data_IF_195663855182
#
_entry.id   IF_195663855182
#
_cell.length_a   1.000
_cell.length_b   1.000
_cell.length_c   1.000
_cell.angle_alpha   90.00
_cell.angle_beta   90.00
_cell.angle_gamma   90.00
#
_symmetry.space_group_name_H-M   'P 1'
#
loop_
_entity.id
_entity.type
_entity.pdbx_description
1 polymer ?
#
# COMPACT_ATOMS: atom_id res chain seq x y z
N UNK A 1 6.56 -4.18 -37.22
CA UNK A 1 7.12 -3.54 -35.97
C UNK A 1 5.80 -3.69 -35.07
N UNK A 2 5.74 -4.86 -34.66
CA UNK A 2 4.25 -4.50 -33.35
C UNK A 2 4.73 -3.72 -31.97
N UNK A 3 4.66 -2.40 -31.95
CA UNK A 3 4.79 -1.75 -30.75
C UNK A 3 3.99 -2.09 -29.49
N UNK A 4 5.43 -2.40 -28.57
CA UNK A 4 5.24 -3.04 -27.52
C UNK A 4 4.47 -1.74 -26.63
N UNK A 5 3.10 -2.18 -26.55
CA UNK A 5 1.91 -1.14 -25.48
C UNK A 5 2.64 -1.28 -24.13
N UNK A 6 2.98 -0.04 -23.78
CA UNK A 6 3.70 -0.17 -22.20
C UNK A 6 3.03 -0.62 -20.94
N UNK A 7 3.52 -1.99 -20.81
CA UNK A 7 2.79 -2.97 -19.65
C UNK A 7 1.95 -2.32 -18.89
N UNK A 8 0.45 -2.23 -18.84
CA UNK A 8 -0.34 -1.58 -18.03
C UNK A 8 -0.36 -2.65 -16.43
N UNK A 9 0.33 -1.68 -16.06
CA UNK A 9 0.21 -2.26 -14.04
C UNK A 9 -0.68 -2.84 -13.74
N UNK A 10 -0.58 -4.13 -13.31
CA UNK A 10 -1.67 -4.92 -13.35
C UNK A 10 -1.91 -4.74 -11.75
N UNK A 11 -3.06 -3.87 -11.35
CA UNK A 11 -3.42 -2.99 -10.08
C UNK A 11 -4.23 -4.29 -9.26
N UNK A 12 -3.92 -4.61 -8.35
CA UNK A 12 -4.63 -5.16 -7.29
C UNK A 12 -5.94 -4.67 -6.80
N UNK A 13 -6.22 -3.42 -6.97
CA UNK A 13 -7.60 -2.79 -6.79
C UNK A 13 -7.51 -1.58 -7.02
N UNK A 14 -8.99 -1.13 -7.40
CA UNK A 14 -9.26 0.01 -7.66
C UNK A 14 -9.84 0.57 -6.72
N UNK A 15 -9.43 1.67 -5.94
CA UNK A 15 -10.22 2.41 -4.91
C UNK A 15 -10.31 3.46 -5.05
N UNK A 16 -11.43 4.08 -4.87
CA UNK A 16 -12.09 5.46 -5.26
C UNK A 16 -11.93 6.17 -7.19
N UNK A 17 -11.55 5.45 -7.74
CA UNK A 17 -11.35 5.08 -9.20
C UNK A 17 -9.68 5.73 -8.75
N UNK A 18 -8.76 5.19 -7.96
CA UNK A 18 -7.56 4.97 -8.10
C UNK A 18 -6.84 3.78 -8.22
N UNK A 19 -5.95 3.75 -9.38
CA UNK A 19 -5.38 2.30 -8.93
C UNK A 19 -4.12 1.97 -8.27
N UNK A 20 -4.78 1.20 -7.27
CA UNK A 20 -3.85 0.95 -6.01
C UNK A 20 -3.29 -0.98 -5.87
N UNK A 21 -2.83 -0.74 -4.78
CA UNK A 21 -2.16 -1.99 -5.04
C UNK A 21 -2.28 -2.76 -3.06
N UNK A 22 -3.11 -3.93 -3.09
CA UNK A 22 -3.40 -4.55 -2.14
C UNK A 22 -2.36 -5.31 -1.15
N UNK A 23 -1.68 -5.19 -0.32
CA UNK A 23 -0.61 -5.88 0.59
C UNK A 23 -1.19 -6.26 2.25
N UNK A 24 -1.52 -7.56 1.62
CA UNK A 24 -1.57 -7.90 2.98
C UNK A 24 -0.04 -8.79 4.18
N UNK A 25 0.13 -7.98 5.26
CA UNK A 25 0.67 -8.08 6.12
C UNK A 25 0.63 -8.99 6.88
N UNK A 26 1.32 -9.39 7.63
CA UNK A 26 1.19 -9.94 8.84
C UNK A 26 2.64 -9.33 9.83
N UNK A 27 2.90 -8.51 9.96
CA UNK A 27 4.47 -8.03 10.64
C UNK A 27 5.05 -6.98 9.94
N UNK A 28 5.41 -5.82 10.37
CA UNK A 28 5.66 -4.25 10.57
C UNK A 28 7.22 -4.26 9.48
N UNK A 29 7.75 -5.05 9.49
CA UNK A 29 9.54 -5.07 8.71
C UNK A 29 9.28 -5.01 7.40
N UNK A 30 7.80 -5.38 6.58
CA UNK A 30 7.68 -5.27 4.99
C UNK A 30 7.05 -4.19 4.72
N UNK A 31 6.58 -3.40 5.61
CA UNK A 31 5.56 -2.28 5.08
C UNK A 31 6.10 -1.32 4.34
N UNK A 32 7.86 -0.50 4.67
CA UNK A 32 7.78 0.19 3.71
C UNK A 32 8.20 -0.19 2.47
N UNK A 33 9.31 -1.31 2.10
CA UNK A 33 9.74 -1.66 1.56
C UNK A 33 8.62 -2.06 0.24
N UNK A 34 7.39 -2.52 0.63
CA UNK A 34 6.36 -3.33 0.28
C UNK A 34 5.51 -1.64 -0.79
N UNK A 35 5.61 -1.09 0.42
CA UNK A 35 4.98 0.12 0.10
C UNK A 35 5.56 0.94 -1.66
N UNK A 36 7.27 1.11 -1.29
CA UNK A 36 7.89 1.11 -2.23
C UNK A 36 7.91 0.46 -3.94
N UNK A 37 7.54 -0.94 -3.33
CA UNK A 37 7.79 -1.95 -4.67
C UNK A 37 6.52 -1.34 -5.32
N UNK A 38 5.38 -1.01 -4.33
CA UNK A 38 3.64 -0.71 -5.05
C UNK A 38 4.13 0.42 -6.00
N UNK A 39 4.38 2.07 -5.27
CA UNK A 39 4.40 2.99 -5.76
C UNK A 39 5.42 3.16 -6.97
N UNK A 40 6.71 2.76 -6.89
CA UNK A 40 8.12 3.11 -8.11
C UNK A 40 8.15 2.13 -8.95
N UNK A 41 7.59 0.86 -8.80
CA UNK A 41 7.70 -0.25 -9.35
C UNK A 41 6.59 -0.53 -10.35
N UNK A 42 5.37 -0.84 -9.36
CA UNK A 42 4.40 -0.97 -10.03
C UNK A 42 3.37 0.33 -10.12
N UNK A 43 3.81 1.56 -10.38
CA UNK A 43 3.39 2.75 -10.49
C UNK A 43 1.87 2.89 -9.89
N UNK A 44 1.38 2.18 -8.69
CA UNK A 44 0.31 2.55 -8.08
C UNK A 44 0.35 3.58 -7.28
N UNK A 45 -1.14 4.18 -7.03
CA UNK A 45 -0.93 6.12 -6.62
C UNK A 45 -1.37 5.61 -5.57
N UNK A 46 -1.91 4.46 -4.68
CA UNK A 46 -2.06 4.28 -3.21
C UNK A 46 -1.62 2.73 -2.91
N UNK A 47 -1.52 2.71 -1.49
CA UNK A 47 -1.34 1.41 -1.21
C UNK A 47 -2.20 0.94 -0.11
N UNK A 48 -3.16 -0.15 -0.53
CA UNK A 48 -3.51 -0.91 0.78
C UNK A 48 -3.16 -1.70 1.81
N UNK A 49 -2.94 -1.70 2.93
CA UNK A 49 -2.40 -2.83 3.71
C UNK A 49 -3.32 -3.19 4.62
N UNK A 50 -3.23 -4.52 4.53
CA UNK A 50 -4.58 -5.44 5.27
C UNK A 50 -3.51 -6.35 6.89
N UNK A 51 -3.77 -6.08 7.85
CA UNK A 51 -3.21 -6.40 9.08
C UNK A 51 -3.85 -7.67 9.35
N UNK A 52 -3.10 -8.79 10.20
CA UNK A 52 -4.08 -9.52 10.65
C UNK A 52 -3.81 -9.31 12.39
N UNK A 53 -2.48 -9.07 12.75
CA UNK A 53 -2.12 -8.08 13.99
C UNK A 53 -1.99 -6.83 14.21
N UNK A 54 -2.86 -5.94 15.17
CA UNK A 54 -2.48 -4.18 15.53
C UNK A 54 -1.23 -4.21 16.34
N UNK A 55 -0.34 -3.23 15.99
CA UNK A 55 1.08 -3.20 16.60
C UNK A 55 1.46 -2.06 17.00
N UNK A 56 1.96 -1.18 17.98
CA UNK A 56 2.57 0.05 17.54
C UNK A 56 3.63 0.05 16.84
N UNK A 57 4.70 -1.04 16.60
CA UNK A 57 5.53 -0.72 15.11
C UNK A 57 4.75 -0.71 13.87
N UNK A 58 3.55 -1.54 13.84
CA UNK A 58 2.99 -1.08 12.07
C UNK A 58 2.62 0.60 12.30
N UNK A 59 1.97 0.81 13.54
CA UNK A 59 1.70 2.41 13.11
C UNK A 59 2.99 3.39 12.89
N UNK A 60 4.05 2.76 13.37
CA UNK A 60 5.57 3.75 13.39
C UNK A 60 6.07 3.29 11.97
N UNK A 61 5.55 2.42 11.29
CA UNK A 61 5.89 2.03 9.84
C UNK A 61 4.82 2.96 8.95
N UNK A 62 3.95 2.87 9.50
CA UNK A 62 2.71 3.68 8.04
C UNK A 62 2.99 5.60 8.46
N UNK A 63 3.24 5.94 9.55
CA UNK A 63 3.70 7.12 9.96
C UNK A 63 4.98 7.71 9.39
N UNK A 64 5.78 6.54 8.96
CA UNK A 64 7.22 6.97 8.37
C UNK A 64 7.05 6.78 6.87
N UNK A 65 5.75 6.09 6.36
CA UNK A 65 5.24 6.06 4.96
C UNK A 65 5.19 7.57 4.84
N UNK A 66 4.42 8.31 5.33
CA UNK A 66 3.75 9.96 4.88
C UNK A 66 4.83 10.50 5.39
N UNK A 67 5.80 10.69 6.64
CA UNK A 67 6.63 11.61 6.80
C UNK A 67 7.87 11.63 6.36
N UNK A 68 8.08 10.21 6.19
CA UNK A 68 9.72 10.13 5.23
C UNK A 68 9.53 9.98 3.64
N UNK A 69 8.59 9.39 3.59
CA UNK A 69 8.30 9.66 1.83
C UNK A 69 7.10 10.35 0.80
N UNK A 70 6.17 10.50 2.10
CA UNK A 70 5.54 11.35 1.15
C UNK A 70 4.30 10.12 0.22
N UNK A 71 4.12 8.85 1.00
CA UNK A 71 3.61 7.57 0.62
C UNK A 71 2.01 8.28 1.28
N UNK A 72 1.25 7.69 0.08
CA UNK A 72 -0.51 7.64 0.79
C UNK A 72 -0.56 6.41 1.06
N UNK A 73 -1.05 6.14 2.04
CA UNK A 73 -1.27 4.87 2.63
C UNK A 73 -2.79 4.64 3.41
N UNK A 74 -3.44 3.33 3.21
CA UNK A 74 -4.97 2.84 3.31
C UNK A 74 -4.65 1.66 4.08
N UNK A 75 -5.06 1.20 5.32
CA UNK A 75 -4.87 0.04 6.40
C UNK A 75 -6.12 -0.10 7.00
N UNK A 76 -5.94 -1.50 6.72
CA UNK A 76 -7.54 -1.88 8.16
C UNK A 76 -6.26 -3.06 8.62
N UNK A 77 -6.93 -3.12 9.78
CA UNK A 77 -6.99 -4.39 10.34
C UNK A 77 -8.39 -5.42 10.39
N UNK A 78 -8.08 -6.95 10.26
CA UNK A 78 -9.25 -7.47 9.69
C UNK A 78 -9.80 -8.30 10.98
N UNK A 79 -9.81 -7.96 12.27
CA UNK A 79 -10.47 -7.91 13.25
C UNK A 79 -11.60 -6.71 13.70
N UNK A 80 -11.29 -5.49 12.87
CA UNK A 80 -11.58 -4.44 13.70
C UNK A 80 -12.78 -3.69 12.59
N UNK A 81 -12.58 -3.89 11.48
CA UNK A 81 -13.87 -4.07 9.99
C UNK A 81 -13.77 -2.37 10.03
N UNK A 82 -12.32 -1.88 10.44
CA UNK A 82 -12.81 -0.62 10.00
C UNK A 82 -11.67 0.03 8.98
N UNK A 83 -11.75 0.52 8.22
CA UNK A 83 -10.53 1.37 7.18
C UNK A 83 -9.88 2.62 7.53
N UNK A 84 -8.50 2.67 7.77
CA UNK A 84 -7.76 4.43 8.34
C UNK A 84 -6.69 4.74 7.30
N UNK A 85 -5.99 6.04 7.20
CA UNK A 85 -5.36 6.43 6.43
C UNK A 85 -4.22 7.23 7.10
N UNK A 86 -3.42 7.41 6.62
CA UNK A 86 -1.59 8.17 6.87
C UNK A 86 -1.98 9.68 6.08
N UNK A 87 -3.28 9.99 6.00
CA UNK A 87 -2.95 11.83 4.96
C UNK A 87 -4.83 11.98 5.25
#
# INVERSE_FOLDING_TARGET
MLDEIPRKASSDVLFNGVFGELKKLSSHNNIVKEAKNAIYKKNAKVVLFEFTEETEAIYLEINKLQVRFGIKAYYYFTNIGRIFKNF
#
